data_IF_235377918894
#
_entry.id   IF_235377918894
#
_cell.length_a   1.000
_cell.length_b   1.000
_cell.length_c   1.000
_cell.angle_alpha   90.00
_cell.angle_beta   90.00
_cell.angle_gamma   90.00
#
_symmetry.space_group_name_H-M   'P 1'
#
loop_
_entity.id
_entity.type
_entity.pdbx_description
1 polymer ?
#
# COMPACT_ATOMS: atom_id res chain seq x y z
N UNK A 1 1.52 -0.15 -12.13
CA UNK A 1 0.92 -1.17 -11.21
C UNK A 1 -0.50 -1.82 -11.21
N UNK A 2 -1.53 -1.11 -12.01
CA UNK A 2 -2.79 -1.58 -11.68
C UNK A 2 -3.13 -2.67 -13.13
N UNK A 3 -2.30 -2.26 -14.08
CA UNK A 3 -1.87 -3.14 -15.84
C UNK A 3 -1.22 -4.48 -15.40
N UNK A 4 -0.02 -4.27 -14.23
CA UNK A 4 0.84 -5.13 -14.50
C UNK A 4 0.33 -6.32 -13.57
N UNK A 5 -0.44 -5.77 -12.15
CA UNK A 5 -1.54 -6.62 -11.42
C UNK A 5 -2.32 -7.71 -12.19
N UNK A 6 -3.32 -7.03 -12.87
CA UNK A 6 -4.18 -7.72 -13.96
C UNK A 6 -3.59 -8.47 -14.79
N UNK A 7 -2.29 -7.83 -15.43
CA UNK A 7 -2.21 -8.85 -17.02
C UNK A 7 -1.38 -10.66 -16.16
N UNK A 8 -0.80 -10.38 -14.81
CA UNK A 8 -0.40 -11.53 -13.91
C UNK A 8 -0.83 -11.69 -13.01
N UNK A 9 -2.17 -11.53 -12.85
CA UNK A 9 -3.03 -12.41 -11.44
C UNK A 9 -3.19 -13.72 -11.28
N UNK A 10 -3.35 -14.44 -12.39
CA UNK A 10 -3.91 -15.74 -12.59
C UNK A 10 -2.19 -16.80 -11.65
N UNK A 11 -1.17 -16.38 -12.11
CA UNK A 11 0.16 -17.11 -11.14
C UNK A 11 0.55 -16.42 -10.09
N UNK A 12 -0.19 -14.90 -10.01
CA UNK A 12 0.65 -13.88 -8.53
C UNK A 12 -0.31 -14.82 -7.49
N UNK A 13 -1.94 -14.97 -7.93
CA UNK A 13 -2.86 -15.35 -6.71
C UNK A 13 -3.50 -17.01 -6.75
N UNK A 14 -3.38 -17.09 -7.59
CA UNK A 14 -3.61 -18.89 -7.72
C UNK A 14 -2.96 -19.54 -6.49
N UNK A 15 -2.05 -19.42 -6.16
CA UNK A 15 -0.86 -20.22 -5.24
C UNK A 15 -0.69 -19.58 -4.47
N UNK A 16 -1.52 -18.58 -4.18
CA UNK A 16 -0.85 -17.57 -3.09
C UNK A 16 -1.76 -18.53 -1.71
N UNK A 17 -0.45 -17.96 -0.69
CA UNK A 17 -1.24 -18.52 0.69
C UNK A 17 -2.40 -17.82 0.98
N UNK A 18 -3.10 -18.45 2.04
CA UNK A 18 -3.98 -17.97 2.25
C UNK A 18 -4.74 -17.54 3.95
N UNK A 19 -5.12 -17.16 4.71
CA UNK A 19 -5.56 -17.21 5.84
C UNK A 19 -6.12 -18.00 5.91
N UNK A 20 -6.94 -18.60 7.38
CA UNK A 20 -8.12 -19.17 7.98
C UNK A 20 -9.79 -18.80 6.96
N UNK A 21 -9.55 -17.31 6.68
CA UNK A 21 -10.86 -16.59 6.19
C UNK A 21 -10.84 -16.90 4.51
N UNK A 22 -9.65 -17.37 4.09
CA UNK A 22 -9.60 -17.72 2.37
C UNK A 22 -9.00 -16.48 2.14
N UNK A 23 -8.57 -15.31 2.59
CA UNK A 23 -8.12 -14.04 2.21
C UNK A 23 -6.45 -14.40 2.03
N UNK A 24 -6.00 -14.32 0.81
CA UNK A 24 -4.60 -13.19 0.72
C UNK A 24 -3.74 -12.99 1.72
N UNK A 25 -2.66 -13.39 2.52
CA UNK A 25 -1.93 -12.91 2.94
C UNK A 25 -1.37 -11.55 2.52
N UNK A 26 -1.14 -10.48 3.83
CA UNK A 26 -0.65 -9.30 3.26
C UNK A 26 0.49 -9.35 3.21
N UNK A 27 1.61 -10.00 3.22
CA UNK A 27 2.56 -10.60 2.90
C UNK A 27 2.89 -10.36 1.75
N UNK A 28 1.95 -11.22 0.87
CA UNK A 28 2.28 -11.54 -0.67
C UNK A 28 2.02 -10.37 -1.51
N UNK A 29 0.62 -9.06 -1.06
CA UNK A 29 0.75 -8.12 -1.54
C UNK A 29 1.90 -7.19 -1.54
N UNK A 30 2.51 -7.32 -0.27
CA UNK A 30 3.94 -6.13 -0.19
C UNK A 30 5.14 -7.23 -0.85
N UNK A 31 5.39 -8.15 -0.93
CA UNK A 31 6.53 -8.39 -1.58
C UNK A 31 6.39 -8.49 -3.64
N UNK A 32 4.94 -8.48 -3.99
CA UNK A 32 4.84 -8.35 -5.33
C UNK A 32 4.69 -6.97 -5.43
N UNK A 33 4.40 -5.98 -4.35
CA UNK A 33 4.49 -4.44 -4.86
C UNK A 33 5.73 -4.22 -4.72
N UNK A 34 6.73 -4.87 -3.76
CA UNK A 34 8.01 -4.48 -3.93
C UNK A 34 9.14 -4.67 -4.77
N UNK A 35 8.34 -6.26 -5.34
CA UNK A 35 9.12 -6.73 -6.59
C UNK A 35 8.68 -5.78 -8.18
N UNK A 36 7.80 -5.31 -8.06
CA UNK A 36 7.74 -4.48 -9.18
C UNK A 36 7.97 -3.02 -9.68
N UNK A 37 8.09 -2.46 -8.32
CA UNK A 37 8.22 -0.91 -7.58
C UNK A 37 10.08 -1.07 -8.01
N UNK A 38 10.19 -2.33 -7.46
CA UNK A 38 12.16 -2.35 -7.02
C UNK A 38 12.24 -2.53 -8.85
N UNK A 39 11.91 -3.48 -9.57
CA UNK A 39 12.51 -3.48 -11.28
C UNK A 39 11.61 -2.17 -11.57
N UNK A 40 10.56 -1.58 -11.19
CA UNK A 40 10.60 -0.20 -12.56
C UNK A 40 10.98 0.90 -11.93
N UNK A 41 11.54 1.42 -10.80
CA UNK A 41 12.07 2.68 -10.20
C UNK A 41 13.33 2.65 -10.52
N UNK A 42 14.19 1.31 -10.22
CA UNK A 42 15.13 1.41 -10.62
C UNK A 42 16.00 1.36 -12.49
N UNK A 43 14.84 1.59 -13.07
CA UNK A 43 15.32 1.94 -14.50
C UNK A 43 15.15 3.58 -14.64
N UNK A 44 15.28 4.24 -13.73
CA UNK A 44 15.11 5.34 -13.73
C UNK A 44 16.25 6.09 -12.47
N UNK A 45 16.92 5.45 -12.00
CA UNK A 45 17.85 5.46 -11.02
C UNK A 45 16.89 5.82 -9.65
N UNK A 46 15.97 5.05 -9.50
CA UNK A 46 15.74 4.95 -7.70
C UNK A 46 16.20 3.76 -6.94
N UNK A 47 15.61 3.75 -5.78
CA UNK A 47 15.66 2.86 -4.91
C UNK A 47 13.99 2.56 -4.05
N UNK A 48 13.82 1.12 -3.75
CA UNK A 48 13.11 0.73 -3.00
C UNK A 48 13.69 -0.11 -1.58
N UNK A 49 13.26 0.21 -0.40
CA UNK A 49 13.49 -0.33 0.91
C UNK A 49 12.04 -0.96 1.66
N UNK A 50 12.41 -2.23 1.61
CA UNK A 50 11.26 -2.80 2.18
C UNK A 50 11.38 -3.16 4.23
N UNK A 51 10.74 -2.66 4.65
CA UNK A 51 10.66 -3.67 6.11
C UNK A 51 9.73 -4.33 6.40
N UNK A 52 10.80 -5.05 6.85
CA UNK A 52 9.65 -6.61 7.14
C UNK A 52 8.87 -6.34 7.98
N UNK A 53 7.37 -7.00 8.21
CA UNK A 53 6.46 -6.83 8.64
C UNK A 53 6.58 -7.36 9.74
N UNK A 54 7.34 -7.12 10.92
CA UNK A 54 7.96 -7.59 11.85
C UNK A 54 7.31 -7.10 13.18
N UNK A 55 5.85 -6.29 12.88
CA UNK A 55 5.43 -5.69 13.85
C UNK A 55 5.66 -4.69 15.12
N UNK A 56 7.32 -4.41 14.50
CA UNK A 56 8.05 -3.17 15.60
C UNK A 56 7.59 -1.60 14.82
N UNK A 57 6.27 -1.52 14.43
CA UNK A 57 5.44 0.02 13.91
C UNK A 57 6.80 0.67 12.95
N UNK A 58 7.21 0.16 12.04
CA UNK A 58 7.45 0.82 10.67
C UNK A 58 6.52 0.61 9.38
N UNK A 59 6.43 1.36 8.75
CA UNK A 59 6.04 1.70 7.32
C UNK A 59 6.47 0.71 6.38
N UNK A 60 5.41 -0.33 5.69
CA UNK A 60 6.42 -1.25 4.75
C UNK A 60 7.33 -1.14 3.56
N UNK A 61 7.05 0.20 3.03
CA UNK A 61 7.45 0.27 1.91
C UNK A 61 8.22 2.12 1.79
N UNK A 62 10.00 2.20 1.27
CA UNK A 62 10.37 3.62 1.44
C UNK A 62 10.93 3.22 0.07
N UNK A 63 10.59 4.56 -0.71
CA UNK A 63 11.05 4.89 -2.25
C UNK A 63 12.10 5.85 -1.87
N UNK A 64 13.43 6.01 -2.75
CA UNK A 64 14.22 7.22 -3.05
C UNK A 64 14.24 7.44 -4.35
N UNK A 65 13.73 8.45 -4.74
CA UNK A 65 13.46 8.62 -6.02
C UNK A 65 14.29 10.09 -5.82
N UNK A 66 15.03 10.84 -6.82
CA UNK A 66 15.23 12.21 -7.49
C UNK A 66 15.36 13.00 -6.00
N UNK A 67 16.15 12.53 -5.52
CA UNK A 67 16.40 13.23 -3.92
C UNK A 67 15.02 13.55 -3.30
N UNK A 68 14.18 12.92 -3.39
CA UNK A 68 12.84 13.03 -2.17
C UNK A 68 13.00 11.23 -1.63
N UNK A 69 11.74 11.02 -0.65
CA UNK A 69 11.44 10.19 -0.25
C UNK A 69 10.19 9.86 -0.55
N UNK A 70 9.72 8.70 -0.11
CA UNK A 70 8.48 8.48 -0.63
C UNK A 70 7.72 7.30 0.47
N UNK A 71 6.95 6.95 1.47
CA UNK A 71 6.43 5.88 2.35
C UNK A 71 5.00 5.74 1.67
N UNK A 72 5.11 4.25 1.52
CA UNK A 72 4.19 3.21 0.94
C UNK A 72 3.94 2.32 2.37
N UNK A 73 2.55 2.46 2.40
CA UNK A 73 1.72 1.30 3.80
C UNK A 73 0.49 0.72 2.91
N UNK A 74 0.83 -0.75 2.93
CA UNK A 74 0.26 -1.75 2.35
C UNK A 74 -0.86 -2.71 3.44
N UNK A 75 -2.20 -2.40 2.90
CA UNK A 75 -3.47 -3.08 3.59
C UNK A 75 -4.27 -4.10 2.86
N UNK A 76 -4.74 -5.41 3.24
CA UNK A 76 -5.56 -5.66 2.88
C UNK A 76 -6.75 -5.01 2.91
N UNK A 77 -8.23 -5.01 2.24
CA UNK A 77 -9.30 -3.79 2.87
C UNK A 77 -9.79 -4.96 4.00
N UNK A 78 -10.39 -4.99 4.83
CA UNK A 78 -11.50 -5.19 5.46
C UNK A 78 -12.97 -4.88 5.46
N UNK A 79 -12.84 -3.52 6.17
CA UNK A 79 -14.33 -3.08 6.76
C UNK A 79 -14.01 -1.37 6.53
N UNK A 80 -14.80 -0.69 7.19
CA UNK A 80 -15.00 0.58 7.39
C UNK A 80 -14.06 1.30 8.55
N UNK A 81 -13.92 0.30 9.59
CA UNK A 81 -13.38 0.64 10.54
C UNK A 81 -12.10 0.16 10.32
N UNK A 82 -11.31 -0.76 9.50
CA UNK A 82 -10.06 -1.30 9.37
C UNK A 82 -9.32 0.30 8.29
N UNK A 83 -10.43 0.56 7.26
CA UNK A 83 -9.97 1.43 6.51
C UNK A 83 -9.56 2.93 7.39
N UNK A 84 -10.47 2.89 8.28
CA UNK A 84 -9.79 4.43 8.91
C UNK A 84 -8.84 4.29 10.22
N UNK A 85 -9.02 3.23 10.81
CA UNK A 85 -7.39 2.90 11.85
C UNK A 85 -6.19 3.10 10.40
N UNK A 86 -6.53 2.16 9.58
CA UNK A 86 -5.40 2.39 8.21
C UNK A 86 -4.94 3.90 8.38
N UNK A 87 -5.69 4.61 7.89
CA UNK A 87 -5.61 6.02 7.50
C UNK A 87 -4.63 6.79 8.63
N UNK A 88 -5.04 6.91 9.89
CA UNK A 88 -4.32 7.37 10.97
C UNK A 88 -3.39 6.84 11.20
N UNK A 89 -2.98 5.40 10.91
CA UNK A 89 -1.49 4.89 11.19
C UNK A 89 -0.91 5.18 10.42
N UNK A 90 -1.11 5.16 8.82
CA UNK A 90 -0.31 5.52 7.91
C UNK A 90 0.21 7.07 7.87
N UNK A 91 -0.61 8.52 8.47
CA UNK A 91 -0.29 9.82 8.80
C UNK A 91 0.40 9.46 9.92
N UNK A 92 0.79 8.65 10.98
CA UNK A 92 1.71 8.43 11.97
C UNK A 92 3.31 7.95 11.44
N UNK A 93 3.11 6.70 10.43
CA UNK A 93 4.27 6.77 9.90
C UNK A 93 5.07 8.06 9.23
N UNK A 94 3.71 8.54 8.57
CA UNK A 94 4.36 9.84 7.52
C UNK A 94 5.01 10.85 9.05
N UNK A 95 4.61 11.17 9.86
CA UNK A 95 4.96 11.95 10.70
C UNK A 95 6.62 11.43 11.75
N UNK A 96 6.18 10.37 11.55
CA UNK A 96 7.85 9.60 12.32
C UNK A 96 8.24 9.38 11.42
N UNK A 97 8.51 9.81 10.33
CA UNK A 97 9.36 9.80 8.58
C UNK A 97 9.47 11.25 8.57
N UNK A 98 8.97 12.06 9.13
CA UNK A 98 9.25 13.71 8.80
C UNK A 98 9.17 14.02 7.34
N UNK A 99 7.56 12.98 6.54
CA UNK A 99 6.88 12.75 5.17
C UNK A 99 5.41 14.16 5.46
N UNK A 100 5.30 14.33 4.55
CA UNK A 100 3.82 15.51 4.76
C UNK A 100 2.97 14.73 4.02
N UNK A 101 3.58 13.74 3.38
CA UNK A 101 2.61 12.77 2.42
C UNK A 101 2.83 11.37 2.02
N UNK A 102 2.02 10.20 2.12
CA UNK A 102 2.19 9.03 2.29
C UNK A 102 0.74 8.42 1.26
N UNK A 103 1.61 7.25 0.88
CA UNK A 103 0.61 6.37 0.09
C UNK A 103 -0.24 5.36 1.18
N UNK A 104 -1.08 5.12 0.80
CA UNK A 104 -1.63 3.72 1.32
C UNK A 104 -2.48 3.10 0.46
N UNK A 105 -1.85 1.89 -0.10
CA UNK A 105 -2.56 1.19 -0.87
C UNK A 105 -3.12 -0.15 -0.31
N UNK A 106 -4.31 -0.28 -0.13
CA UNK A 106 -5.49 -1.05 -0.01
C UNK A 106 -5.66 -2.29 -1.19
N UNK A 107 -5.64 -2.94 -0.90
CA UNK A 107 -5.57 -4.72 -1.89
C UNK A 107 -7.06 -4.99 -1.48
N UNK A 108 -8.06 -5.25 -2.52
CA UNK A 108 -8.97 -5.93 -2.23
C UNK A 108 -9.88 -6.81 -3.20
N UNK A 109 -10.42 -7.63 -3.35
CA UNK A 109 -11.17 -8.38 -4.18
C UNK A 109 -11.68 -7.61 -5.49
N UNK A 110 -12.53 -6.86 -5.32
CA UNK A 110 -13.47 -5.71 -5.88
C UNK A 110 -13.79 -4.71 -5.44
N UNK A 111 -13.73 -3.56 -6.06
CA UNK A 111 -14.04 -2.34 -5.61
C UNK A 111 -14.68 -1.65 -6.97
N UNK A 112 -15.88 -0.96 -6.69
CA UNK A 112 -16.97 -0.27 -7.92
C UNK A 112 -16.21 1.16 -7.76
N UNK A 113 -17.03 2.05 -9.04
CA UNK A 113 -16.49 3.45 -9.00
C UNK A 113 -17.12 4.52 -8.29
N UNK A 114 -17.97 4.12 -7.63
CA UNK A 114 -18.80 4.96 -6.95
C UNK A 114 -18.20 5.07 -5.08
N UNK A 115 -17.46 3.67 -4.57
CA UNK A 115 -16.78 2.91 -3.16
C UNK A 115 -15.43 4.02 -4.40
N UNK A 116 -14.78 3.69 -4.89
CA UNK A 116 -13.79 4.16 -5.29
C UNK A 116 -13.57 5.46 -5.42
N UNK A 117 -14.38 6.68 -6.01
CA UNK A 117 -14.34 7.99 -5.41
C UNK A 117 -14.56 8.57 -4.39
N UNK A 118 -15.14 7.45 -3.59
CA UNK A 118 -15.46 8.22 -2.18
C UNK A 118 -14.12 7.13 -1.01
N UNK A 119 -13.23 6.69 -1.19
CA UNK A 119 -12.51 6.06 -0.72
C UNK A 119 -10.60 6.22 -1.36
N UNK A 120 -10.53 6.82 -2.23
CA UNK A 120 -9.51 7.45 -2.82
C UNK A 120 -9.14 8.87 -2.71
N UNK A 121 -9.85 8.76 -1.89
CA UNK A 121 -10.04 10.67 -1.34
C UNK A 121 -9.02 10.85 -0.91
N UNK A 122 -7.96 12.09 -0.84
CA UNK A 122 -6.95 12.19 0.58
C UNK A 122 -7.39 12.44 1.32
N UNK A 123 -6.79 11.78 2.60
CA UNK A 123 -7.38 12.16 4.58
C UNK A 123 -6.16 12.73 4.52
N UNK A 124 -6.72 13.71 5.16
CA UNK A 124 -5.23 15.04 5.91
C UNK A 124 -5.70 14.57 7.55
N UNK A 125 -4.48 14.49 8.21
CA UNK A 125 -4.81 14.54 9.66
C UNK A 125 -4.27 15.39 10.44
N UNK A 126 -5.05 16.03 11.06
CA UNK A 126 -5.36 17.30 11.67
C UNK A 126 -3.32 17.16 12.72
N UNK A 127 -3.84 15.69 13.38
CA UNK A 127 -2.82 15.57 14.64
C UNK A 127 -1.67 15.51 13.83
N UNK A 128 -0.96 14.98 12.99
CA UNK A 128 0.67 14.38 12.45
C UNK A 128 0.64 15.51 11.44
N UNK A 129 -0.23 16.31 11.14
CA UNK A 129 -0.28 17.17 9.33
C UNK A 129 0.24 16.27 8.41
N UNK A 130 -0.27 15.42 8.51
CA UNK A 130 0.45 14.20 7.06
C UNK A 130 -1.27 13.80 6.35
N UNK A 131 -0.85 14.75 5.12
CA UNK A 131 -1.71 13.88 4.16
C UNK A 131 -1.56 12.74 3.25
N UNK A 132 -2.48 11.76 3.98
CA UNK A 132 -2.65 10.27 3.07
C UNK A 132 -3.34 9.96 2.05
N UNK A 133 -2.65 9.31 1.04
CA UNK A 133 -3.44 8.96 -0.37
C UNK A 133 -3.88 8.06 -0.38
N UNK A 134 -5.13 7.13 -0.14
CA UNK A 134 -5.59 5.75 -0.36
C UNK A 134 -5.64 5.79 -1.77
N UNK A 135 -5.32 4.49 -2.26
CA UNK A 135 -4.97 3.82 -3.57
C UNK A 135 -5.55 2.52 -3.22
N UNK A 136 -6.84 1.75 -3.98
CA UNK A 136 -7.07 0.83 -4.40
C UNK A 136 -6.91 -0.14 -5.28
N UNK A 137 -6.49 -1.22 -4.76
CA UNK A 137 -6.20 -2.28 -6.12
C UNK A 137 -6.85 -3.64 -6.27
N UNK A 138 -7.41 -3.69 -7.24
CA UNK A 138 -8.29 -4.87 -7.47
C UNK A 138 -7.55 -6.08 -7.93
N UNK A 139 -7.77 -7.46 -6.83
CA UNK A 139 -6.94 -8.50 -6.91
C UNK A 139 -7.82 -9.74 -7.83
N UNK A 140 -9.27 -9.46 -8.00
CA UNK A 140 -10.04 -9.87 -8.62
C UNK A 140 -10.58 -10.91 -8.15
#
# INVERSE_FOLDING_TARGET
MRKYLVKNRDWIFSDAPRRSDLRVYEAVFHFNLYMYLSGFIRRFGGEVYPEFPTGNGKIDLIVKYAGKTYGIEVKSYTDRRGYSEALTQAARYGDQLKLKEITLVFFVESINDENRAKYEADFFDDETGVNVTPVFVETG
#
